data_IF_911412756957
#
_entry.id   IF_911412756957
#
_cell.length_a   1.000
_cell.length_b   1.000
_cell.length_c   1.000
_cell.angle_alpha   90.00
_cell.angle_beta   90.00
_cell.angle_gamma   90.00
#
_symmetry.space_group_name_H-M   'P 1'
#
loop_
_entity.id
_entity.type
_entity.pdbx_description
1 polymer ?
#
# COMPACT_ATOMS: atom_id res chain seq x y z
N UNK A 1 -27.25 -5.20 -19.42
CA UNK A 1 -26.29 -4.40 -19.79
C UNK A 1 -24.46 -4.51 -19.10
N UNK A 2 -24.73 -5.63 -17.97
CA UNK A 2 -23.51 -6.31 -17.57
C UNK A 2 -23.32 -7.91 -17.95
N UNK A 3 -24.23 -8.57 -18.63
CA UNK A 3 -24.40 -9.74 -18.87
C UNK A 3 -23.35 -10.64 -20.02
N UNK A 4 -22.74 -9.36 -20.32
CA UNK A 4 -21.71 -10.13 -21.46
C UNK A 4 -20.30 -10.44 -20.82
N UNK A 5 -20.50 -9.40 -19.58
CA UNK A 5 -18.79 -9.20 -19.03
C UNK A 5 -18.54 -10.29 -18.74
N UNK A 6 -16.94 -10.97 -19.17
CA UNK A 6 -16.08 -11.93 -19.03
C UNK A 6 -15.39 -11.13 -17.43
N UNK A 7 -15.51 -11.98 -16.66
CA UNK A 7 -14.26 -11.95 -15.47
C UNK A 7 -12.93 -11.65 -15.66
N UNK A 8 -12.22 -10.56 -15.18
CA UNK A 8 -11.11 -10.37 -15.56
C UNK A 8 -10.78 -11.76 -14.20
N UNK A 9 -8.98 -11.87 -14.08
CA UNK A 9 -8.59 -12.59 -13.53
C UNK A 9 -8.00 -11.93 -12.34
N UNK A 10 -8.39 -12.25 -10.89
CA UNK A 10 -7.98 -11.67 -9.76
C UNK A 10 -5.92 -11.62 -9.72
N UNK A 11 -5.92 -10.49 -9.20
CA UNK A 11 -4.14 -10.38 -9.26
C UNK A 11 -3.67 -11.50 -8.00
N UNK A 12 -2.86 -11.62 -8.64
CA UNK A 12 -2.19 -12.97 -8.40
C UNK A 12 -1.51 -12.49 -6.88
N UNK A 13 -1.33 -11.61 -6.46
CA UNK A 13 -0.28 -10.87 -5.21
C UNK A 13 -1.30 -11.02 -4.46
N UNK A 14 -2.53 -10.08 -4.51
CA UNK A 14 -3.46 -10.36 -3.90
C UNK A 14 -4.16 -11.56 -3.19
N UNK A 15 -4.59 -12.76 -4.51
CA UNK A 15 -5.03 -14.08 -4.14
C UNK A 15 -3.32 -14.62 -2.91
N UNK A 16 -2.41 -14.99 -3.50
CA UNK A 16 -1.31 -14.70 -2.36
C UNK A 16 -1.61 -14.35 -0.93
N UNK A 17 -1.57 -13.17 -0.75
CA UNK A 17 -2.20 -12.65 0.51
C UNK A 17 -3.37 -13.06 0.96
N UNK A 18 -4.50 -13.43 0.44
CA UNK A 18 -5.41 -13.93 1.22
C UNK A 18 -4.99 -15.68 1.35
N UNK A 19 -4.39 -16.02 0.99
CA UNK A 19 -4.28 -17.40 0.84
C UNK A 19 -3.14 -17.82 2.42
N UNK A 20 -2.09 -16.33 2.45
CA UNK A 20 -1.32 -16.20 3.27
C UNK A 20 -2.12 -16.21 4.89
N UNK A 21 -3.18 -15.41 4.32
CA UNK A 21 -3.94 -14.60 5.89
C UNK A 21 -4.91 -15.57 6.32
N UNK A 22 -5.48 -16.65 5.62
CA UNK A 22 -6.66 -17.72 5.83
C UNK A 22 -5.67 -18.64 6.22
N UNK A 23 -4.26 -19.10 6.17
CA UNK A 23 -3.37 -20.30 6.99
C UNK A 23 -3.79 -20.00 8.47
N UNK A 24 -4.07 -20.79 9.15
CA UNK A 24 -4.23 -21.28 10.78
C UNK A 24 -2.82 -20.99 11.18
N UNK A 25 -1.50 -21.71 10.88
CA UNK A 25 -0.28 -22.03 11.16
C UNK A 25 0.23 -20.63 11.83
N UNK A 26 0.77 -20.92 12.92
CA UNK A 26 1.03 -19.83 13.51
C UNK A 26 2.64 -19.79 12.93
N UNK A 27 3.66 -20.37 12.72
CA UNK A 27 4.57 -20.35 11.65
C UNK A 27 4.84 -20.10 10.65
N UNK A 28 3.89 -19.50 9.84
CA UNK A 28 3.77 -19.17 8.70
C UNK A 28 4.70 -18.39 8.67
N UNK A 29 5.59 -18.35 7.13
CA UNK A 29 6.26 -16.70 6.25
C UNK A 29 5.76 -16.63 5.18
N UNK A 30 5.59 -15.28 5.10
CA UNK A 30 5.45 -14.77 4.02
C UNK A 30 6.67 -14.28 2.97
N UNK A 31 7.33 -14.62 1.90
CA UNK A 31 8.20 -14.45 1.09
C UNK A 31 7.74 -13.95 -0.17
N UNK A 32 6.47 -13.48 -0.44
CA UNK A 32 5.40 -13.18 -2.07
C UNK A 32 5.42 -11.95 -1.62
N UNK A 33 5.36 -11.12 -0.79
CA UNK A 33 5.04 -9.82 -1.15
C UNK A 33 6.10 -9.07 -1.17
N UNK A 34 6.55 -7.74 -2.27
CA UNK A 34 8.21 -7.53 -2.62
C UNK A 34 7.90 -6.08 -1.70
N UNK A 35 7.12 -6.14 -0.18
CA UNK A 35 7.69 -4.63 0.36
C UNK A 35 8.44 -4.74 1.97
N UNK A 36 9.23 -3.95 1.69
CA UNK A 36 10.53 -3.91 2.70
C UNK A 36 10.03 -4.40 4.48
N UNK A 37 10.38 -5.25 4.90
CA UNK A 37 9.88 -5.45 6.15
C UNK A 37 11.24 -5.30 6.78
N UNK A 38 10.84 -4.48 8.38
CA UNK A 38 12.31 -4.55 9.37
C UNK A 38 12.29 -5.73 10.23
N UNK A 39 13.27 -5.71 11.01
CA UNK A 39 13.85 -7.20 11.76
C UNK A 39 12.40 -7.36 12.53
N UNK A 40 11.22 -6.49 13.16
CA UNK A 40 10.25 -7.06 13.44
C UNK A 40 9.44 -7.59 12.64
N UNK A 41 9.30 -7.70 11.14
CA UNK A 41 8.17 -8.22 10.15
C UNK A 41 7.60 -7.20 9.61
N UNK A 42 7.41 -5.68 10.09
CA UNK A 42 6.57 -4.38 10.30
C UNK A 42 7.19 -3.73 8.53
N UNK A 43 6.51 -3.16 7.89
CA UNK A 43 6.50 -2.16 7.50
C UNK A 43 6.51 -0.63 7.63
N UNK A 44 8.00 0.01 8.25
CA UNK A 44 7.97 1.12 8.79
C UNK A 44 7.58 2.58 8.25
N UNK A 45 6.72 3.63 8.07
CA UNK A 45 7.20 4.64 7.98
C UNK A 45 8.56 5.41 8.05
N UNK A 46 8.79 5.33 7.19
CA UNK A 46 10.40 6.74 7.42
C UNK A 46 10.42 7.69 8.24
N UNK A 47 11.17 8.24 9.21
CA UNK A 47 11.06 9.48 10.35
C UNK A 47 10.99 10.58 9.20
N UNK A 48 11.68 10.72 8.19
CA UNK A 48 12.24 11.85 7.33
C UNK A 48 10.61 11.96 6.98
N UNK A 49 9.66 10.91 6.29
CA UNK A 49 8.68 11.10 5.89
C UNK A 49 7.63 11.74 6.89
N UNK A 50 7.73 10.72 8.29
CA UNK A 50 7.05 11.18 9.08
C UNK A 50 6.82 12.64 9.41
N UNK A 51 8.10 13.40 9.59
CA UNK A 51 7.89 14.70 9.75
C UNK A 51 7.99 15.45 8.63
N UNK A 52 7.62 15.25 7.19
CA UNK A 52 7.30 16.32 5.84
C UNK A 52 5.55 15.71 5.75
N UNK A 53 5.44 14.65 6.35
CA UNK A 53 3.71 15.14 6.73
C UNK A 53 3.33 15.92 7.69
N UNK A 54 3.84 15.75 8.66
CA UNK A 54 3.75 16.95 9.73
C UNK A 54 3.73 18.44 9.54
N UNK A 55 4.95 18.86 8.55
CA UNK A 55 5.13 20.13 8.21
C UNK A 55 4.25 20.32 7.18
N UNK A 56 3.54 19.28 6.25
CA UNK A 56 2.66 19.46 5.25
C UNK A 56 1.09 20.27 6.23
N UNK A 57 1.04 18.80 7.09
CA UNK A 57 -0.13 19.58 7.34
C UNK A 57 -0.33 20.64 8.41
N UNK A 58 0.90 21.13 9.14
CA UNK A 58 0.93 22.34 9.95
C UNK A 58 0.59 23.57 8.65
N UNK A 59 1.15 23.31 7.30
CA UNK A 59 1.41 24.38 6.61
C UNK A 59 0.58 24.77 5.52
N UNK A 60 0.02 23.76 4.87
CA UNK A 60 -1.00 23.58 3.64
C UNK A 60 -2.16 24.44 4.16
N UNK A 61 -2.90 25.46 3.27
CA UNK A 61 -3.82 26.49 3.28
C UNK A 61 -4.79 26.11 2.20
N UNK A 62 -4.40 24.81 1.90
CA UNK A 62 -5.33 24.42 0.47
C UNK A 62 -5.20 23.48 -0.08
N UNK A 63 -6.29 22.58 -0.80
CA UNK A 63 -5.90 21.30 -1.45
C UNK A 63 -6.49 21.49 -2.95
N UNK A 64 -6.98 22.94 -3.81
CA UNK A 64 -6.94 23.28 -4.60
C UNK A 64 -5.62 22.83 -5.60
N UNK A 65 -6.02 22.96 -7.08
CA UNK A 65 -4.93 22.25 -8.15
C UNK A 65 -3.78 23.14 -8.18
N UNK A 66 -2.87 22.27 -7.93
CA UNK A 66 -1.30 22.49 -8.39
C UNK A 66 -1.34 22.79 -10.00
N UNK A 67 0.04 22.99 -10.46
CA UNK A 67 0.23 22.80 -11.91
C UNK A 67 0.02 21.52 -12.33
N UNK A 68 -0.24 21.01 -14.06
CA UNK A 68 -0.16 20.41 -14.62
C UNK A 68 0.80 19.27 -14.17
N UNK A 69 1.78 19.49 -14.12
CA UNK A 69 3.23 18.74 -13.88
C UNK A 69 3.32 18.89 -12.48
N UNK A 70 2.76 18.97 -11.46
CA UNK A 70 2.67 18.73 -10.42
C UNK A 70 3.82 19.97 -9.91
N UNK A 71 4.29 19.77 -8.34
CA UNK A 71 5.25 20.31 -7.72
C UNK A 71 6.06 20.57 -8.54
N UNK A 72 7.22 21.73 -8.83
CA UNK A 72 8.27 21.31 -8.95
C UNK A 72 9.71 21.31 -8.01
#
# INVERSE_FOLDING_TARGET
>A
MFQSLKEQPADKILALMQKYKEDPRDSKIDLGVGVYKNAEGLTPVMRAVKTAEQQLWERETTKSYVGLVGDP
#
